data_IF_949089883992
#
_entry.id   IF_949089883992
#
_cell.length_a   1.000
_cell.length_b   1.000
_cell.length_c   1.000
_cell.angle_alpha   90.00
_cell.angle_beta   90.00
_cell.angle_gamma   90.00
#
_symmetry.space_group_name_H-M   'P 1'
#
loop_
_entity.id
_entity.type
_entity.pdbx_description
1 polymer ?
#
# COMPACT_ATOMS: atom_id res chain seq x y z
N UNK A 1 -7.22 -16.68 -54.26
CA UNK A 1 -6.04 -15.77 -53.56
C UNK A 1 -6.70 -14.28 -53.51
N UNK A 2 -7.08 -13.71 -52.19
CA UNK A 2 -6.79 -12.37 -51.54
C UNK A 2 -6.69 -12.44 -50.17
N UNK A 3 -5.49 -12.98 -49.66
CA UNK A 3 -4.94 -12.38 -48.05
C UNK A 3 -4.80 -10.88 -48.36
N UNK A 4 -5.86 -10.65 -46.33
CA UNK A 4 -5.29 -9.51 -46.00
C UNK A 4 -6.76 -9.24 -45.05
N UNK A 5 -5.78 -10.33 -44.16
CA UNK A 5 -6.41 -10.18 -43.06
C UNK A 5 -5.38 -9.63 -41.87
N UNK A 6 -5.05 -8.09 -41.93
CA UNK A 6 -4.68 -7.72 -41.12
C UNK A 6 -4.71 -7.28 -39.81
N UNK A 7 -4.60 -8.55 -38.78
CA UNK A 7 -4.99 -8.63 -37.37
C UNK A 7 -3.85 -6.85 -37.08
N UNK A 8 -4.70 -5.79 -37.11
CA UNK A 8 -4.13 -4.73 -35.86
C UNK A 8 -3.84 -5.93 -34.45
N UNK A 9 -2.67 -5.57 -34.23
CA UNK A 9 -2.89 -5.58 -32.81
C UNK A 9 -2.94 -4.74 -32.14
N UNK A 10 -3.85 -5.01 -31.18
CA UNK A 10 -4.37 -3.92 -30.54
C UNK A 10 -2.97 -2.90 -29.60
N UNK A 11 -2.74 -1.96 -29.37
CA UNK A 11 -1.93 -1.25 -28.71
C UNK A 11 -2.09 -1.65 -27.18
N UNK A 12 -0.53 -2.30 -26.98
CA UNK A 12 -0.24 -2.49 -25.67
C UNK A 12 -1.31 -1.28 -24.26
N UNK A 13 -1.98 -1.77 -23.65
CA UNK A 13 -2.50 -0.85 -22.89
C UNK A 13 -1.71 -0.13 -21.72
N UNK A 14 -0.44 -0.96 -21.19
CA UNK A 14 0.51 -0.42 -20.74
C UNK A 14 2.12 -0.34 -21.52
N UNK A 15 2.73 0.58 -20.67
CA UNK A 15 4.42 0.45 -22.03
C UNK A 15 4.76 -0.76 -21.48
N UNK A 16 4.84 -0.71 -19.67
CA UNK A 16 5.58 -1.33 -19.27
C UNK A 16 4.46 -2.40 -18.23
N UNK A 17 4.66 -3.63 -18.27
CA UNK A 17 3.88 -4.87 -17.34
C UNK A 17 3.71 -4.01 -15.70
N UNK A 18 3.30 -3.41 -14.78
CA UNK A 18 3.16 -2.30 -13.97
C UNK A 18 2.97 -3.47 -12.86
N UNK A 19 3.76 -4.49 -12.57
CA UNK A 19 3.85 -5.79 -11.71
C UNK A 19 5.83 -6.32 -11.24
N UNK A 20 5.75 -6.40 -9.98
CA UNK A 20 7.12 -7.45 -9.86
C UNK A 20 7.16 -8.52 -9.19
N UNK A 21 7.54 -9.86 -9.58
CA UNK A 21 7.50 -11.15 -8.82
C UNK A 21 8.60 -11.01 -7.63
N UNK A 22 8.20 -11.50 -6.25
CA UNK A 22 9.30 -11.98 -5.48
C UNK A 22 9.13 -13.19 -5.27
N UNK A 23 10.12 -14.44 -4.71
CA UNK A 23 9.50 -15.77 -4.26
C UNK A 23 10.50 -15.53 -2.59
N UNK A 24 9.48 -15.76 -1.90
CA UNK A 24 9.75 -15.63 -0.22
C UNK A 24 9.67 -17.46 0.08
N UNK A 25 10.86 -17.99 -0.20
CA UNK A 25 10.75 -19.42 0.10
C UNK A 25 9.87 -20.25 -0.96
N UNK A 26 8.97 -20.78 -0.31
CA UNK A 26 7.81 -21.41 -1.05
C UNK A 26 6.48 -20.68 -1.28
N UNK A 27 6.89 -19.65 -0.98
CA UNK A 27 5.22 -18.21 -0.89
C UNK A 27 5.49 -17.38 -2.29
N UNK A 28 5.03 -17.73 -2.98
CA UNK A 28 4.47 -16.43 -4.27
C UNK A 28 4.49 -15.02 -3.51
N UNK A 29 5.14 -14.17 -4.04
CA UNK A 29 4.32 -12.71 -3.90
C UNK A 29 4.35 -11.96 -5.13
N UNK A 30 3.42 -10.98 -5.46
CA UNK A 30 3.61 -9.91 -6.75
C UNK A 30 3.26 -8.62 -6.19
N UNK A 31 3.62 -7.47 -6.25
CA UNK A 31 3.43 -6.15 -6.74
C UNK A 31 3.31 -6.04 -7.27
N UNK A 32 2.35 -5.00 -7.38
CA UNK A 32 1.55 -4.87 -8.56
C UNK A 32 1.30 -3.29 -8.17
N UNK A 33 1.58 -2.17 -8.92
CA UNK A 33 1.24 -0.76 -8.58
C UNK A 33 -0.18 -0.38 -8.88
N UNK A 34 -1.19 0.18 -8.60
CA UNK A 34 -1.86 0.88 -8.98
C UNK A 34 -2.00 2.10 -9.38
N UNK A 35 -0.71 3.01 -9.66
CA UNK A 35 -0.34 3.83 -10.42
C UNK A 35 0.43 5.17 -9.40
N UNK A 36 -0.07 6.16 -9.46
CA UNK A 36 0.65 7.13 -8.91
C UNK A 36 -0.18 8.74 -8.52
N UNK A 37 -0.66 8.99 -7.34
CA UNK A 37 -1.35 10.16 -6.33
C UNK A 37 -0.24 11.27 -6.48
N UNK A 38 -0.50 12.33 -7.31
CA UNK A 38 0.35 13.67 -7.06
C UNK A 38 -0.37 14.64 -5.69
N UNK A 39 0.84 14.45 -4.88
CA UNK A 39 0.17 14.81 -3.62
C UNK A 39 1.57 16.25 -3.28
N UNK A 40 0.93 17.54 -2.23
CA UNK A 40 1.61 18.71 -2.17
C UNK A 40 2.94 17.96 -1.14
N UNK A 41 4.51 18.92 -1.54
CA UNK A 41 5.23 17.49 -0.70
C UNK A 41 5.49 18.29 1.04
N UNK A 42 4.47 19.09 1.25
CA UNK A 42 4.10 19.63 2.64
C UNK A 42 3.80 18.48 2.95
N UNK A 43 2.87 17.50 2.49
CA UNK A 43 2.60 16.52 3.60
C UNK A 43 3.14 14.93 3.69
N UNK A 44 4.70 15.69 3.04
CA UNK A 44 5.69 14.39 3.19
C UNK A 44 6.29 14.93 5.14
N UNK A 45 6.80 15.85 5.50
CA UNK A 45 7.40 16.53 6.75
C UNK A 45 6.01 17.34 7.04
N UNK A 46 5.04 17.52 7.44
CA UNK A 46 4.72 18.85 8.20
C UNK A 46 5.28 19.40 9.07
N UNK A 47 5.99 18.81 10.25
CA UNK A 47 6.64 19.12 10.91
C UNK A 47 7.58 19.50 11.13
N UNK A 48 8.44 19.42 9.56
CA UNK A 48 9.79 20.06 9.34
C UNK A 48 9.69 21.66 8.95
N UNK A 49 11.33 22.03 9.31
CA UNK A 49 11.35 22.95 9.22
C UNK A 49 11.34 23.37 7.43
N UNK A 50 10.42 24.11 6.54
CA UNK A 50 10.50 23.83 5.27
C UNK A 50 11.94 24.07 4.53
N UNK A 51 12.95 25.07 5.19
CA UNK A 51 14.01 24.36 3.95
C UNK A 51 15.03 23.43 4.33
N UNK A 52 14.77 23.22 5.37
CA UNK A 52 15.51 21.90 5.47
C UNK A 52 14.49 20.58 4.74
N UNK A 53 13.19 20.25 4.57
CA UNK A 53 12.04 20.21 3.49
C UNK A 53 12.76 20.13 2.39
N UNK A 54 12.90 21.42 2.05
CA UNK A 54 13.62 21.60 0.57
C UNK A 54 14.88 21.34 0.18
N UNK A 55 16.17 21.27 1.23
CA UNK A 55 17.26 20.42 1.17
C UNK A 55 17.08 19.45 0.50
N UNK A 56 15.99 18.36 1.41
CA UNK A 56 15.96 16.85 0.95
C UNK A 56 15.15 17.18 -0.12
N UNK A 57 14.23 17.09 -0.45
CA UNK A 57 13.19 17.23 -1.78
C UNK A 57 14.71 17.74 -2.93
N UNK A 58 15.40 18.14 -2.67
CA UNK A 58 16.38 18.63 -4.00
C UNK A 58 17.67 17.95 -4.10
N UNK A 59 18.13 17.68 -2.70
CA UNK A 59 18.95 15.81 -2.98
C UNK A 59 18.18 14.74 -3.39
N UNK A 60 17.16 14.79 -3.39
CA UNK A 60 16.27 13.14 -3.74
C UNK A 60 15.67 13.77 -5.79
N UNK A 61 16.10 15.21 -6.22
CA UNK A 61 15.67 15.53 -7.67
C UNK A 61 14.17 15.54 -7.68
N UNK A 62 13.68 15.73 -6.73
CA UNK A 62 11.68 16.12 -6.77
C UNK A 62 11.62 17.97 -6.47
N UNK A 63 10.49 17.41 -7.32
CA UNK A 63 10.19 19.30 -6.98
C UNK A 63 9.74 19.70 -5.70
N UNK A 64 9.93 20.53 -5.54
CA UNK A 64 9.63 21.47 -4.33
C UNK A 64 7.85 21.61 -3.96
N UNK A 65 6.92 21.27 -4.57
CA UNK A 65 5.48 22.04 -4.40
C UNK A 65 4.91 20.17 -4.59
N UNK A 66 4.66 19.57 -5.61
CA UNK A 66 4.40 18.77 -5.23
C UNK A 66 5.04 17.18 -5.91
N UNK A 67 4.83 16.16 -6.01
CA UNK A 67 5.31 14.87 -6.55
C UNK A 67 4.43 13.93 -6.58
N UNK A 68 4.60 12.71 -7.47
CA UNK A 68 3.69 11.40 -7.66
C UNK A 68 4.18 10.50 -6.52
N UNK A 69 3.38 10.11 -5.38
CA UNK A 69 3.56 9.24 -4.54
C UNK A 69 3.28 7.78 -5.30
N UNK A 70 3.64 6.84 -5.13
CA UNK A 70 3.34 5.56 -5.55
C UNK A 70 2.58 4.61 -5.12
N UNK A 71 1.83 3.94 -5.55
CA UNK A 71 0.63 3.44 -4.97
C UNK A 71 0.97 1.91 -5.30
N UNK A 72 1.57 1.32 -4.67
CA UNK A 72 1.74 -0.42 -4.34
C UNK A 72 0.70 -1.31 -3.89
N UNK A 73 -0.15 -2.22 -4.03
CA UNK A 73 -0.82 -3.55 -3.68
C UNK A 73 -0.05 -4.86 -4.13
N UNK A 74 0.00 -5.69 -2.98
CA UNK A 74 0.41 -7.12 -2.91
C UNK A 74 -0.24 -8.06 -3.02
N UNK A 75 0.09 -9.00 -3.90
CA UNK A 75 -0.57 -10.38 -4.30
C UNK A 75 0.14 -11.68 -3.63
N UNK A 76 0.20 -12.51 -2.57
CA UNK A 76 0.09 -13.40 -2.40
C UNK A 76 -0.56 -14.74 -2.53
N UNK A 77 0.37 -15.96 -2.47
CA UNK A 77 -0.16 -17.19 -2.99
C UNK A 77 0.77 -18.11 -2.02
N UNK A 78 0.01 -18.65 -0.79
CA UNK A 78 0.57 -19.42 0.11
C UNK A 78 -0.58 -20.49 0.74
N UNK A 79 0.04 -21.82 0.51
CA UNK A 79 -0.93 -22.93 0.67
C UNK A 79 -2.09 -23.16 -0.18
N UNK A 80 -3.38 -23.00 0.22
CA UNK A 80 -4.72 -23.07 -0.65
C UNK A 80 -5.08 -21.55 -1.32
N UNK A 81 -4.72 -20.46 -0.19
CA UNK A 81 -5.29 -18.80 -0.20
C UNK A 81 -4.15 -18.25 -1.75
N UNK A 82 -5.36 -17.29 -1.84
CA UNK A 82 -4.64 -16.29 -2.28
C UNK A 82 -5.00 -15.18 -1.91
N UNK A 83 -4.40 -14.04 -1.47
CA UNK A 83 -4.09 -13.29 -0.32
C UNK A 83 -4.08 -11.70 -1.21
N UNK A 84 -4.70 -10.90 -1.80
CA UNK A 84 -4.99 -8.92 -2.07
C UNK A 84 -4.78 -8.89 -0.57
N UNK A 85 -3.54 -8.23 -0.57
CA UNK A 85 -3.10 -7.05 0.37
C UNK A 85 -3.02 -5.46 -0.26
N UNK A 86 -4.36 -4.87 0.37
CA UNK A 86 -4.81 -3.86 -0.39
C UNK A 86 -5.09 -3.63 -1.71
N UNK A 87 -6.17 -2.81 -2.02
CA UNK A 87 -6.98 -2.40 -2.95
C UNK A 87 -6.98 -1.45 -3.65
N UNK A 88 -5.78 -0.38 -3.49
CA UNK A 88 -5.20 0.59 -4.43
C UNK A 88 -6.74 1.87 -4.34
N UNK A 89 -6.49 2.80 -5.06
CA UNK A 89 -7.47 3.93 -4.78
C UNK A 89 -8.77 3.40 -5.60
N UNK A 90 -8.61 2.94 -6.65
CA UNK A 90 -10.05 2.66 -6.91
C UNK A 90 -9.98 4.32 -8.13
N UNK A 91 -11.30 3.99 -9.24
CA UNK A 91 -11.44 4.94 -9.90
C UNK A 91 -12.62 5.48 -9.36
N UNK A 92 -11.87 7.27 -9.47
CA UNK A 92 -13.08 8.28 -9.09
C UNK A 92 -13.12 8.84 -10.13
N UNK A 93 -14.56 9.33 -11.12
CA UNK A 93 -14.19 10.00 -12.00
C UNK A 93 -14.55 11.30 -12.07
N UNK A 94 -14.99 11.24 -10.42
CA UNK A 94 -14.73 13.41 -10.31
C UNK A 94 -13.56 13.61 -9.98
N UNK A 95 -12.73 13.17 -9.45
CA UNK A 95 -11.43 12.80 -8.94
C UNK A 95 -10.21 13.21 -10.18
N UNK A 96 -10.53 12.78 -11.14
CA UNK A 96 -9.55 12.99 -12.54
C UNK A 96 -8.24 12.38 -12.74
N UNK A 97 -7.89 11.22 -11.85
CA UNK A 97 -6.40 10.83 -11.36
C UNK A 97 -6.45 9.89 -12.97
N UNK A 98 -5.66 9.99 -13.88
CA UNK A 98 -5.96 8.61 -14.50
C UNK A 98 -4.61 8.01 -14.60
N UNK A 99 -3.51 8.56 -13.70
CA UNK A 99 -2.63 7.93 -13.54
C UNK A 99 -2.45 6.70 -12.43
N UNK A 100 -3.49 6.69 -11.27
CA UNK A 100 -4.09 6.15 -10.22
C UNK A 100 -5.49 4.89 -10.41
N UNK A 101 -5.55 4.32 -9.65
CA UNK A 101 -6.69 3.53 -9.83
C UNK A 101 -6.59 2.25 -10.46
N UNK A 102 -5.41 1.67 -10.99
CA UNK A 102 -4.99 0.84 -12.29
C UNK A 102 -4.99 -0.36 -11.96
N UNK A 103 -5.23 -0.88 -10.33
CA UNK A 103 -4.35 -1.99 -9.68
C UNK A 103 -5.61 -3.31 -10.22
N UNK A 104 -6.80 -3.03 -10.47
CA UNK A 104 -8.01 -4.08 -10.62
C UNK A 104 -7.58 -4.82 -12.42
N UNK A 105 -7.58 -3.23 -13.42
CA UNK A 105 -6.95 -3.52 -14.38
C UNK A 105 -5.44 -4.28 -14.93
N UNK A 106 -4.65 -3.89 -13.83
CA UNK A 106 -3.53 -4.34 -13.62
C UNK A 106 -2.82 -6.11 -13.30
N UNK A 107 -4.08 -6.76 -12.53
CA UNK A 107 -4.13 -7.59 -11.62
C UNK A 107 -4.81 -8.53 -12.94
N UNK A 108 -5.75 -8.11 -13.92
CA UNK A 108 -6.63 -8.68 -14.71
C UNK A 108 -5.24 -9.28 -15.87
N UNK A 109 -5.01 -7.82 -16.21
CA UNK A 109 -3.93 -7.76 -17.28
C UNK A 109 -2.39 -9.07 -16.95
N UNK A 110 -2.80 -9.45 -15.80
CA UNK A 110 -1.31 -10.42 -15.21
C UNK A 110 -2.54 -11.62 -15.20
N UNK A 111 -3.41 -11.75 -15.55
CA UNK A 111 -4.15 -12.99 -15.74
C UNK A 111 -4.92 -13.87 -14.13
N UNK A 112 -4.80 -12.67 -13.49
CA UNK A 112 -5.50 -12.97 -11.90
C UNK A 112 -6.81 -12.64 -12.25
N UNK A 113 -7.56 -13.70 -11.85
CA UNK A 113 -9.06 -13.23 -11.88
C UNK A 113 -9.29 -13.07 -10.25
N UNK A 114 -10.32 -12.12 -9.98
CA UNK A 114 -10.94 -11.72 -8.65
C UNK A 114 -11.47 -12.67 -8.37
N UNK A 115 -12.04 -13.16 -8.84
CA UNK A 115 -12.95 -14.36 -7.95
C UNK A 115 -12.04 -15.54 -7.58
N UNK A 116 -10.81 -15.65 -7.85
CA UNK A 116 -9.56 -16.29 -6.92
C UNK A 116 -9.24 -16.01 -5.78
N UNK A 117 -9.58 -14.62 -5.50
CA UNK A 117 -9.07 -14.33 -4.27
C UNK A 117 -9.94 -14.62 -3.18
N UNK A 118 -9.38 -14.87 -2.37
CA UNK A 118 -9.83 -16.17 -1.30
C UNK A 118 -10.07 -15.06 0.78
N UNK A 119 -8.95 -14.32 0.51
CA UNK A 119 -8.75 -13.25 1.17
C UNK A 119 -8.11 -12.21 0.84
N UNK A 120 -8.92 -10.83 1.99
CA UNK A 120 -7.99 -9.66 1.90
C UNK A 120 -7.53 -8.96 2.66
N UNK A 121 -6.90 -8.42 2.65
CA UNK A 121 -6.01 -8.13 3.76
C UNK A 121 -5.91 -6.62 3.64
N UNK A 122 -6.84 -6.01 4.73
CA UNK A 122 -6.40 -4.30 4.47
C UNK A 122 -5.28 -3.81 5.71
N UNK A 123 -4.76 -3.23 4.98
CA UNK A 123 -3.19 -2.58 6.17
C UNK A 123 -4.10 -1.28 7.16
N UNK A 124 -4.89 -0.56 6.50
CA UNK A 124 -6.06 0.61 6.68
C UNK A 124 -6.93 0.63 5.81
N UNK A 125 -7.67 1.69 6.28
CA UNK A 125 -9.32 1.96 5.49
C UNK A 125 -9.51 3.43 4.74
N UNK A 126 -8.26 3.61 4.59
CA UNK A 126 -7.94 4.92 3.39
C UNK A 126 -8.68 4.80 2.32
N UNK A 127 -8.67 5.75 1.18
CA UNK A 127 -9.59 5.53 -0.23
C UNK A 127 -8.68 4.80 -0.66
N UNK A 128 -7.04 5.34 -0.80
CA UNK A 128 -6.02 4.61 -1.56
C UNK A 128 -5.58 3.01 -1.32
N UNK A 129 -6.61 2.66 -0.40
CA UNK A 129 -5.99 1.24 0.14
C UNK A 129 -7.36 0.49 0.23
N UNK A 130 -8.54 1.22 0.04
CA UNK A 130 -10.00 -0.01 0.20
C UNK A 130 -10.67 0.50 -1.71
N UNK A 131 -10.45 1.81 -2.07
CA UNK A 131 -11.03 2.42 -3.23
C UNK A 131 -11.44 1.60 -4.28
N UNK A 132 -10.21 0.59 -4.69
CA UNK A 132 -10.56 -0.78 -5.80
C UNK A 132 -11.71 -1.22 -5.59
N UNK A 133 -12.10 -1.63 -4.23
CA UNK A 133 -13.13 -2.54 -4.01
C UNK A 133 -14.47 -2.04 -4.41
N UNK A 134 -14.14 -0.62 -4.20
CA UNK A 134 -15.79 0.58 -4.31
C UNK A 134 -15.97 0.66 -6.15
N UNK A 135 -15.05 0.42 -6.34
CA UNK A 135 -15.28 0.55 -8.21
C UNK A 135 -16.59 -0.69 -8.11
N UNK A 136 -17.40 -0.04 -9.23
CA UNK A 136 -18.72 -0.15 -9.67
C UNK A 136 -18.39 -1.57 -10.68
N UNK A 137 -18.84 -2.98 -9.91
CA UNK A 137 -18.90 -4.41 -10.98
C UNK A 137 -17.62 -5.06 -9.96
N UNK A 138 -16.75 -4.71 -8.92
CA UNK A 138 -15.58 -5.12 -8.61
C UNK A 138 -16.06 -6.13 -7.66
N UNK A 139 -17.10 -5.77 -6.59
CA UNK A 139 -17.85 -7.10 -5.83
C UNK A 139 -18.11 -7.35 -6.64
N UNK A 140 -19.11 -8.09 -7.62
CA UNK A 140 -19.99 -9.09 -8.14
C UNK A 140 -19.04 -9.96 -8.57
N UNK A 141 -17.42 -9.57 -9.47
CA UNK A 141 -16.54 -10.12 -9.76
C UNK A 141 -15.51 -10.99 -8.75
N UNK A 142 -16.13 -10.86 -7.29
CA UNK A 142 -15.19 -11.09 -5.58
C UNK A 142 -15.62 -12.55 -5.65
N UNK A 143 -15.57 -13.35 -4.98
CA UNK A 143 -16.24 -14.17 -4.42
C UNK A 143 -17.10 -14.33 -3.22
N UNK A 144 -17.88 -15.08 -2.73
CA UNK A 144 -19.01 -14.30 -2.23
C UNK A 144 -18.69 -14.81 -0.42
N UNK A 145 -18.40 -15.90 -0.36
CA UNK A 145 -17.32 -16.14 0.56
C UNK A 145 -16.03 -15.29 0.89
N UNK A 146 -15.72 -14.37 0.53
CA UNK A 146 -14.20 -13.71 0.49
C UNK A 146 -14.70 -13.15 2.47
N UNK A 147 -13.21 -12.75 2.71
CA UNK A 147 -13.00 -12.97 4.02
C UNK A 147 -11.93 -11.49 3.96
N UNK A 148 -12.47 -10.78 4.72
CA UNK A 148 -11.32 -9.28 4.83
C UNK A 148 -10.66 -8.88 6.06
N UNK A 149 -9.61 -9.44 5.94
CA UNK A 149 -9.07 -8.90 7.60
C UNK A 149 -8.75 -7.85 7.78
N UNK A 150 -8.93 -7.06 9.12
CA UNK A 150 -9.24 -5.96 9.02
C UNK A 150 -9.01 -5.58 11.01
N UNK A 151 -7.52 -4.81 11.37
CA UNK A 151 -7.81 -4.33 12.60
C UNK A 151 -9.04 -4.28 13.01
N UNK A 152 -9.75 -4.30 14.34
CA UNK A 152 -10.89 -4.11 14.75
C UNK A 152 -10.91 -2.53 15.38
N UNK A 153 -9.38 -1.73 16.05
CA UNK A 153 -8.97 -0.24 15.92
C UNK A 153 -9.63 0.03 14.57
N UNK A 154 -9.31 0.09 13.66
CA UNK A 154 -9.57 0.27 12.00
C UNK A 154 -11.00 0.81 11.75
N UNK A 155 -11.53 -0.92 12.20
CA UNK A 155 -13.19 -0.73 12.11
C UNK A 155 -14.09 0.43 12.92
N UNK A 156 -13.14 0.75 14.44
CA UNK A 156 -14.05 1.62 15.18
C UNK A 156 -13.86 2.82 15.17
N UNK A 157 -12.14 3.24 14.61
CA UNK A 157 -11.91 4.48 13.98
C UNK A 157 -12.65 5.14 12.93
N UNK A 158 -13.47 4.33 12.23
CA UNK A 158 -14.00 4.93 10.82
C UNK A 158 -15.55 4.94 11.29
N UNK A 159 -16.23 4.50 12.37
CA UNK A 159 -17.23 5.03 13.08
C UNK A 159 -17.32 6.44 13.28
N UNK A 160 -16.40 7.17 13.58
CA UNK A 160 -15.88 8.59 14.82
C UNK A 160 -14.71 8.73 13.96
N UNK A 161 -13.81 9.09 12.69
CA UNK A 161 -12.48 9.35 12.52
C UNK A 161 -12.11 10.91 13.35
N UNK A 162 -11.22 10.58 14.12
CA UNK A 162 -10.30 11.96 14.50
C UNK A 162 -9.40 12.71 13.81
N UNK A 163 -9.61 13.93 13.06
CA UNK A 163 -8.85 14.13 12.39
C UNK A 163 -7.54 15.55 12.50
N UNK A 164 -7.93 15.86 13.91
CA UNK A 164 -7.56 17.12 14.59
C UNK A 164 -5.99 16.88 14.37
N UNK A 165 -5.41 15.66 14.35
CA UNK A 165 -4.10 15.78 14.55
C UNK A 165 -2.92 15.70 13.02
N UNK A 166 -3.86 15.42 11.71
CA UNK A 166 -3.64 15.35 10.26
C UNK A 166 -3.55 16.62 10.13
N UNK A 167 -2.67 16.57 9.18
CA UNK A 167 -2.09 17.93 7.95
C UNK A 167 -2.82 17.77 6.65
N UNK A 168 -4.01 17.45 6.39
CA UNK A 168 -4.49 17.02 4.87
C UNK A 168 -4.56 18.46 3.87
N UNK A 169 -4.19 18.04 2.63
CA UNK A 169 -5.16 19.04 1.47
C UNK A 169 -6.79 19.18 2.18
N UNK A 170 -7.36 20.49 1.69
CA UNK A 170 -8.33 20.32 2.09
C UNK A 170 -9.60 18.92 0.90
N UNK A 171 -10.50 18.61 1.76
CA UNK A 171 -11.85 17.61 1.22
C UNK A 171 -10.90 15.83 1.09
N UNK A 172 -9.82 15.85 1.13
CA UNK A 172 -9.19 14.71 1.81
C UNK A 172 -10.12 13.93 2.86
N UNK A 173 -10.12 14.76 4.28
CA UNK A 173 -10.95 14.77 5.41
C UNK A 173 -12.19 13.67 5.19
N UNK A 174 -12.78 14.37 4.10
CA UNK A 174 -14.05 13.84 3.86
C UNK A 174 -14.16 12.73 2.94
N UNK A 175 -13.16 13.26 1.99
CA UNK A 175 -13.04 11.20 0.80
C UNK A 175 -12.83 10.32 1.61
N UNK A 176 -12.07 10.64 2.74
CA UNK A 176 -11.68 9.29 3.50
C UNK A 176 -12.46 8.84 4.28
N UNK A 177 -13.46 9.43 4.83
CA UNK A 177 -14.35 9.38 5.60
C UNK A 177 -15.56 8.86 4.55
N UNK A 178 -15.75 8.92 3.63
CA UNK A 178 -16.85 8.35 2.82
C UNK A 178 -16.23 7.19 2.12
N UNK A 179 -15.24 6.74 1.81
CA UNK A 179 -14.66 5.79 0.99
C UNK A 179 -14.84 4.33 2.11
N UNK A 180 -14.11 4.77 3.50
CA UNK A 180 -14.53 3.86 4.34
C UNK A 180 -15.80 3.47 4.85
N UNK A 181 -16.43 4.35 5.03
CA UNK A 181 -18.18 4.26 5.55
C UNK A 181 -18.75 3.49 4.41
N UNK A 182 -18.71 3.99 2.69
CA UNK A 182 -18.71 3.08 1.89
C UNK A 182 -18.68 1.25 2.09
N UNK A 183 -17.30 1.44 2.14
CA UNK A 183 -16.76 0.20 2.29
C UNK A 183 -17.33 -1.09 3.45
N UNK A 184 -17.30 -0.23 4.84
CA UNK A 184 -18.37 -0.87 5.73
C UNK A 184 -19.67 -1.29 5.04
N UNK A 185 -20.54 -0.49 4.42
CA UNK A 185 -21.79 -0.51 4.01
C UNK A 185 -21.90 -1.96 3.39
N UNK A 186 -20.46 -2.00 2.18
CA UNK A 186 -20.60 -3.00 1.13
C UNK A 186 -20.56 -4.36 1.80
N UNK A 187 -19.38 -4.31 2.68
CA UNK A 187 -18.62 -5.36 2.78
C UNK A 187 -18.69 -5.71 4.22
N UNK A 188 -19.42 -5.01 5.16
CA UNK A 188 -19.66 -5.22 6.02
C UNK A 188 -19.65 -6.64 6.89
N UNK A 189 -20.31 -7.37 6.45
CA UNK A 189 -20.55 -8.95 6.41
C UNK A 189 -19.37 -9.47 6.26
N UNK A 190 -18.37 -9.41 5.01
CA UNK A 190 -17.34 -10.01 4.98
C UNK A 190 -16.06 -9.85 5.93
N UNK A 191 -16.02 -8.83 6.84
CA UNK A 191 -15.00 -8.53 7.45
C UNK A 191 -14.86 -9.23 8.44
N UNK A 192 -13.69 -9.80 9.25
CA UNK A 192 -13.01 -10.47 9.33
C UNK A 192 -11.95 -9.87 11.02
N UNK A 193 -12.32 -9.62 11.92
CA UNK A 193 -11.45 -8.33 12.77
C UNK A 193 -10.80 -9.20 13.59
N UNK A 194 -9.52 -8.70 13.62
CA UNK A 194 -8.35 -9.04 14.64
C UNK A 194 -7.99 -7.86 15.38
N UNK A 195 -7.24 -7.88 16.90
CA UNK A 195 -7.08 -7.31 17.88
C UNK A 195 -5.33 -6.58 17.36
N UNK A 196 -4.42 -7.65 17.84
CA UNK A 196 -3.01 -7.52 17.86
C UNK A 196 -2.27 -7.98 16.30
N UNK A 197 -2.62 -9.42 16.01
CA UNK A 197 -2.30 -10.17 15.34
C UNK A 197 -3.31 -11.23 14.80
N UNK A 198 -3.18 -11.79 13.72
CA UNK A 198 -4.09 -12.92 12.82
C UNK A 198 -2.69 -13.48 11.85
N UNK A 199 -2.98 -14.57 11.59
CA UNK A 199 -2.68 -15.54 10.77
C UNK A 199 -3.37 -15.68 9.57
N UNK A 200 -3.19 -15.40 8.26
CA UNK A 200 -3.98 -15.46 7.21
C UNK A 200 -4.18 -16.94 6.34
N UNK A 201 -2.36 -16.95 6.19
CA UNK A 201 -2.23 -17.88 5.42
C UNK A 201 -0.91 -18.78 6.51
N UNK A 202 -0.74 -20.20 6.10
CA UNK A 202 0.68 -20.43 6.86
C UNK A 202 2.11 -19.05 6.45
N UNK A 203 2.43 -18.95 7.25
CA UNK A 203 3.40 -17.54 7.12
C UNK A 203 2.86 -16.63 6.36
N UNK A 204 1.75 -16.46 6.25
CA UNK A 204 1.20 -14.50 6.29
C UNK A 204 0.93 -14.20 7.18
N UNK A 205 1.17 -13.63 8.04
CA UNK A 205 1.25 -12.85 9.31
C UNK A 205 0.39 -11.30 9.69
N UNK A 206 -0.91 -10.92 9.45
CA UNK A 206 -1.10 -9.51 9.65
C UNK A 206 -0.58 -9.05 11.33
N UNK A 207 0.16 -7.46 11.72
CA UNK A 207 -0.08 -7.42 12.67
C UNK A 207 -0.26 -5.87 13.00
N UNK A 208 -1.27 -5.31 13.87
CA UNK A 208 -1.65 -3.99 14.43
C UNK A 208 -0.41 -3.58 14.39
N UNK A 209 0.06 -2.11 13.68
CA UNK A 209 1.27 -1.59 14.62
C UNK A 209 0.72 0.11 14.95
N UNK A 210 -0.67 0.42 14.47
CA UNK A 210 -0.91 2.11 14.93
C UNK A 210 -0.18 3.22 14.26
N UNK A 211 -0.57 4.13 14.59
CA UNK A 211 0.14 5.18 14.47
C UNK A 211 -0.48 6.19 13.06
N UNK A 212 -0.58 5.73 11.96
CA UNK A 212 -1.24 6.14 10.67
C UNK A 212 -2.20 6.19 10.67
N UNK A 213 -3.17 5.46 10.90
CA UNK A 213 -4.43 4.94 11.35
C UNK A 213 -4.32 4.28 12.88
N UNK A 214 -5.38 4.42 13.90
CA UNK A 214 -5.05 3.78 15.40
C UNK A 214 -5.05 1.91 14.61
N UNK A 215 -5.87 1.71 13.59
CA UNK A 215 -5.43 0.15 12.87
C UNK A 215 -4.54 0.38 12.27
N UNK A 216 -3.84 0.90 11.77
CA UNK A 216 -2.43 0.73 10.80
C UNK A 216 -1.84 -0.76 11.17
N UNK A 217 -1.88 -1.98 9.65
CA UNK A 217 -1.30 -2.75 10.19
C UNK A 217 -0.22 -3.19 9.12
N UNK A 218 0.54 -4.05 9.79
CA UNK A 218 1.98 -4.29 8.47
C UNK A 218 1.14 -5.84 7.64
N UNK A 219 1.76 -6.39 7.19
CA UNK A 219 1.83 -8.03 6.40
C UNK A 219 2.76 -8.20 6.68
N UNK A 220 3.39 -9.28 7.39
CA UNK A 220 4.68 -10.33 7.30
C UNK A 220 4.64 -11.35 6.21
N UNK A 221 5.73 -11.94 5.49
CA UNK A 221 5.31 -13.03 4.60
C UNK A 221 6.64 -14.10 4.93
N UNK A 222 6.62 -14.75 5.19
CA UNK A 222 7.72 -16.18 5.47
C UNK A 222 7.65 -16.75 5.79
N UNK A 223 8.78 -17.84 4.70
CA UNK A 223 8.81 -19.09 4.52
C UNK A 223 10.61 -20.12 4.25
N UNK A 224 10.86 -20.65 4.96
CA UNK A 224 12.38 -21.33 4.47
C UNK A 224 13.19 -20.27 4.52
N UNK A 225 12.98 -19.19 6.17
CA UNK A 225 14.19 -18.61 6.69
C UNK A 225 14.56 -17.17 5.80
N UNK A 226 13.60 -16.85 5.11
CA UNK A 226 13.44 -15.99 4.23
C UNK A 226 12.15 -15.17 4.09
N UNK A 227 11.80 -13.36 4.32
CA UNK A 227 11.22 -12.68 4.96
C UNK A 227 10.72 -11.80 4.41
N UNK A 228 9.67 -10.96 4.37
CA UNK A 228 9.02 -9.72 3.64
C UNK A 228 8.38 -9.29 4.24
N UNK A 229 8.32 -8.02 4.50
CA UNK A 229 7.38 -7.24 4.98
C UNK A 229 6.61 -6.17 4.15
N UNK A 230 4.67 -5.97 4.32
CA UNK A 230 4.63 -5.22 3.38
C UNK A 230 4.14 -4.23 4.55
N UNK A 231 4.96 -2.90 4.74
CA UNK A 231 4.53 -2.20 5.85
C UNK A 231 3.15 -0.87 5.64
N UNK A 232 2.41 -1.49 4.60
CA UNK A 232 1.53 -0.15 4.08
C UNK A 232 2.23 0.92 4.27
N UNK A 233 1.50 1.86 5.25
CA UNK A 233 1.44 2.96 5.66
C UNK A 233 2.78 4.00 6.09
N UNK A 234 3.79 2.67 6.98
CA UNK A 234 4.49 3.06 8.04
C UNK A 234 5.48 3.30 7.49
N UNK A 235 5.66 3.69 6.68
CA UNK A 235 7.20 3.80 5.94
C UNK A 235 6.99 5.09 4.61
N UNK A 236 7.47 5.94 4.77
CA UNK A 236 8.24 6.86 3.57
C UNK A 236 9.10 6.91 3.11
N UNK A 237 9.85 7.21 1.65
CA UNK A 237 11.22 7.48 1.29
C UNK A 237 11.49 8.37 2.45
N UNK A 238 11.35 9.57 2.63
CA UNK A 238 11.93 10.15 3.53
C UNK A 238 12.27 9.77 5.07
N UNK A 239 11.15 8.79 5.36
CA UNK A 239 11.38 8.30 6.61
C UNK A 239 12.69 7.65 6.68
N UNK A 240 13.37 7.11 5.55
CA UNK A 240 14.63 6.73 6.00
C UNK A 240 15.67 7.45 6.30
N UNK A 241 15.62 8.40 5.35
CA UNK A 241 16.66 9.89 6.31
C UNK A 241 16.13 10.50 7.69
N UNK A 242 14.98 11.14 7.53
CA UNK A 242 14.52 11.46 8.53
C UNK A 242 13.47 10.87 9.51
N UNK A 243 13.37 10.12 9.94
CA UNK A 243 12.21 8.91 10.80
C UNK A 243 11.32 9.57 11.19
N UNK A 244 11.80 10.63 11.81
CA UNK A 244 10.78 11.68 13.12
C UNK A 244 9.93 12.73 12.52
N UNK A 245 10.24 12.48 11.65
CA UNK A 245 9.29 13.64 10.20
C UNK A 245 8.34 12.89 9.80
N UNK A 246 7.03 13.64 10.54
CA UNK A 246 5.84 13.51 10.51
C UNK A 246 5.00 13.73 9.27
N UNK A 247 4.00 12.62 8.76
CA UNK A 247 3.39 12.68 7.24
C UNK A 247 1.68 13.26 7.45
N UNK A 248 1.59 14.10 6.45
CA UNK A 248 0.17 14.89 6.75
C UNK A 248 -0.93 14.01 6.91
N UNK A 249 -0.94 12.60 6.37
CA UNK A 249 -2.01 11.33 6.86
C UNK A 249 -1.85 10.77 7.93
N UNK A 250 -1.32 10.89 9.12
CA UNK A 250 -0.87 10.31 10.40
C UNK A 250 -2.16 10.88 11.14
N UNK A 251 -2.50 9.75 12.08
CA UNK A 251 -3.61 10.45 13.23
C UNK A 251 -2.95 10.21 14.65
N UNK A 252 -1.66 9.67 14.40
CA UNK A 252 -0.57 9.85 15.95
C UNK A 252 0.58 9.80 15.17
N UNK A 253 1.26 10.90 14.75
CA UNK A 253 2.25 11.48 13.85
C UNK A 253 3.31 11.06 15.01
N UNK A 254 3.54 11.16 16.55
CA UNK A 254 4.47 10.76 17.42
C UNK A 254 4.38 9.14 17.44
N UNK A 255 3.37 8.45 17.46
CA UNK A 255 3.61 6.67 17.38
C UNK A 255 3.80 6.39 16.37
N UNK A 256 3.31 7.02 14.88
CA UNK A 256 3.86 7.08 13.48
C UNK A 256 4.97 6.89 13.51
N UNK A 257 5.80 7.87 13.78
CA UNK A 257 7.45 8.54 14.21
C UNK A 257 8.12 6.88 15.09
N UNK A 258 7.45 6.70 16.05
CA UNK A 258 7.96 5.58 16.78
C UNK A 258 7.84 3.95 15.95
N UNK A 259 6.83 4.02 15.68
CA UNK A 259 6.26 2.25 14.68
C UNK A 259 7.43 2.25 13.47
N UNK A 260 7.78 3.59 12.65
CA UNK A 260 8.17 3.29 11.58
C UNK A 260 9.93 3.45 12.17
N UNK A 261 10.69 4.26 13.16
CA UNK A 261 11.98 3.85 13.78
C UNK A 261 11.68 2.03 13.56
N UNK A 262 10.74 1.89 14.84
CA UNK A 262 11.24 0.22 15.37
C UNK A 262 10.86 -0.53 14.08
N UNK A 263 9.96 -0.48 13.34
CA UNK A 263 10.27 -0.94 12.19
C UNK A 263 11.58 -0.97 11.10
N UNK A 264 11.76 -0.11 10.91
CA UNK A 264 12.79 -0.22 10.22
C UNK A 264 14.56 -0.67 10.92
N UNK A 265 14.43 -0.59 12.07
CA UNK A 265 15.08 -0.99 13.43
C UNK A 265 15.07 -2.53 12.95
N UNK A 266 14.16 -3.16 13.13
CA UNK A 266 13.92 -4.52 13.42
C UNK A 266 14.66 -4.97 12.06
N UNK A 267 13.92 -4.49 10.83
CA UNK A 267 14.04 -5.06 8.87
C UNK A 267 15.44 -5.03 8.78
N UNK A 268 16.23 -3.53 9.49
CA UNK A 268 17.94 -3.25 9.38
C UNK A 268 18.41 -4.48 9.95
N UNK A 269 18.12 -5.22 11.22
CA UNK A 269 18.72 -5.90 12.18
C UNK A 269 18.74 -7.32 11.40
N UNK A 270 17.24 -7.82 11.05
CA UNK A 270 17.45 -9.12 10.12
C UNK A 270 17.43 -9.31 9.13
N UNK A 271 17.86 -8.09 8.05
CA UNK A 271 17.63 -7.97 6.39
C UNK A 271 16.73 -8.78 6.00
N UNK A 272 15.21 -8.54 6.27
CA UNK A 272 14.24 -8.94 5.36
C UNK A 272 14.00 -7.95 4.48
N UNK A 273 13.27 -8.60 3.85
CA UNK A 273 12.55 -7.33 2.72
C UNK A 273 11.59 -6.62 3.18
N UNK A 274 11.85 -5.29 2.38
CA UNK A 274 10.42 -4.39 2.73
C UNK A 274 9.89 -4.09 1.73
N UNK A 275 8.60 -3.55 1.71
CA UNK A 275 7.63 -3.19 0.76
C UNK A 275 6.85 -2.54 1.56
N UNK A 276 6.81 -1.17 0.68
CA UNK A 276 5.76 -0.21 1.42
C UNK A 276 4.71 0.15 0.79
N UNK A 277 3.66 0.78 0.55
CA UNK A 277 2.82 1.27 -0.25
C UNK A 277 3.35 2.58 -0.88
N UNK A 278 3.86 3.62 -0.87
CA UNK A 278 4.25 4.85 -1.14
C UNK A 278 5.90 4.56 -1.43
N UNK A 279 6.22 4.08 -1.27
CA UNK A 279 8.11 3.58 -1.95
C UNK A 279 7.84 2.76 -3.53
N UNK A 280 9.27 4.14 -3.88
CA UNK A 280 9.02 3.93 -5.81
C UNK A 280 8.96 2.55 -6.12
N UNK A 281 8.13 2.15 -7.24
CA UNK A 281 7.30 0.72 -7.89
C UNK A 281 9.11 0.28 -8.16
N UNK A 282 9.61 -0.93 -8.08
CA UNK A 282 8.94 -2.01 -6.94
C UNK A 282 8.39 -2.14 -5.63
N UNK A 283 8.84 -1.51 -5.23
CA UNK A 283 9.08 -0.74 -3.65
C UNK A 283 9.92 -1.92 -2.91
N UNK A 284 10.52 -3.02 -3.61
CA UNK A 284 11.46 -4.33 -2.61
C UNK A 284 12.70 -3.79 -2.61
N UNK A 285 13.38 -3.97 -1.47
CA UNK A 285 14.40 -3.21 -0.88
C UNK A 285 14.86 -3.85 0.61
N UNK A 286 15.82 -3.89 1.01
CA UNK A 286 16.48 -4.09 2.34
C UNK A 286 16.31 -2.29 2.89
N UNK A 287 16.27 -2.77 4.31
CA UNK A 287 17.41 -1.56 5.24
C UNK A 287 18.22 -1.70 5.89
N UNK A 288 18.80 -1.05 5.39
CA UNK A 288 20.62 -0.11 6.29
C UNK A 288 20.36 0.56 6.94
N UNK A 289 20.97 0.43 8.03
CA UNK A 289 21.54 1.19 9.67
C UNK A 289 22.60 1.87 9.00
N UNK A 290 22.61 3.65 9.34
CA UNK A 290 23.71 4.45 8.99
C UNK A 290 23.68 5.48 10.09
N UNK A 291 24.71 5.25 10.87
CA UNK A 291 24.49 6.15 12.12
C UNK A 291 23.30 5.89 12.71
N UNK A 292 22.27 7.34 13.15
CA UNK A 292 21.25 7.63 13.88
C UNK A 292 19.86 7.25 13.08
N UNK A 293 20.51 6.63 11.58
CA UNK A 293 19.13 7.37 10.71
C UNK A 293 19.26 5.57 9.75
N UNK A 294 18.32 5.53 8.64
CA UNK A 294 18.10 3.99 7.82
C UNK A 294 19.09 4.50 6.44
N UNK A 295 18.99 3.86 5.40
CA UNK A 295 18.91 3.65 3.94
C UNK A 295 18.00 2.62 3.48
N UNK A 296 17.22 2.87 2.28
CA UNK A 296 16.67 2.28 1.56
C UNK A 296 17.85 1.29 0.73
N UNK A 297 18.14 0.41 0.34
CA UNK A 297 18.35 -0.73 -0.63
C UNK A 297 18.10 -1.33 -1.71
N UNK A 298 17.86 -1.12 -2.43
CA UNK A 298 16.83 -1.69 -3.54
C UNK A 298 17.22 -2.59 -3.77
N UNK A 299 16.53 -3.53 -4.27
CA UNK A 299 16.91 -5.19 -4.38
C UNK A 299 17.60 -4.82 -6.31
N UNK A 300 18.28 -5.80 -6.64
CA UNK A 300 18.76 -5.93 -7.87
C UNK A 300 17.97 -6.56 -8.70
N UNK A 301 17.66 -6.06 -9.77
CA UNK A 301 16.99 -7.17 -11.12
C UNK A 301 17.35 -8.33 -11.26
N UNK A 302 16.34 -9.77 -11.49
CA UNK A 302 17.18 -10.47 -11.60
C UNK A 302 16.12 -11.66 -12.31
N UNK A 303 15.61 -10.77 -13.35
CA UNK A 303 14.97 -11.33 -13.93
C UNK A 303 14.72 -10.91 -15.64
#
# INVERSE_FOLDING_TARGET
>A
MNLHNASIAAKPEELVPSRYAVRIGDIDVLVVSDGVLPLPTTMLAHNADPALRAAWLNGMFLPQDAFDWALNAVMVRSGDKTILIDAGLGSDPDLHLPRAGQLIKRLEAAGINLTSVTDLVLTHMHMDHVGGLLVDGVKERLRKDLRIHVAAAEVKFWESPDFTHTNMPQGFPDALRAAAKQFVKLYGSQIRKFDEQHEVAPGVVVRRTGGHTPGHSVVRVASGGKALTFAGDAVFAVGFDQPEWHNGFEHDPEEAARVRVRLLRELAQSGELLVATHMPFPSVGHVAAVGDAFRWVPVFWDY
#
